data_IF_923823361657
#
_entry.id   IF_923823361657
#
_cell.length_a   1.000
_cell.length_b   1.000
_cell.length_c   1.000
_cell.angle_alpha   90.00
_cell.angle_beta   90.00
_cell.angle_gamma   90.00
#
_symmetry.space_group_name_H-M   'P 1'
#
loop_
_entity.id
_entity.type
_entity.pdbx_description
1 polymer ?
#
# COMPACT_ATOMS: atom_id res chain seq x y z
N UNK A 1 -3.25 42.81 16.87
CA UNK A 1 -2.47 43.08 15.24
C UNK A 1 -1.47 42.37 15.14
N UNK A 2 -1.39 41.47 14.41
CA UNK A 2 -1.83 40.96 13.10
C UNK A 2 -1.75 39.59 13.08
N UNK A 3 -2.75 38.61 13.00
CA UNK A 3 -2.95 37.74 12.01
C UNK A 3 -1.94 36.86 11.47
N UNK A 4 -1.64 35.50 12.14
CA UNK A 4 -1.15 34.65 11.24
C UNK A 4 -2.56 33.08 10.79
N UNK A 5 -2.65 33.58 9.61
CA UNK A 5 -2.93 32.89 8.23
C UNK A 5 -3.75 31.48 8.84
N UNK A 6 -5.00 31.74 9.06
CA UNK A 6 -5.93 30.77 9.26
C UNK A 6 -6.04 30.75 7.57
N UNK A 7 -5.97 29.56 6.84
CA UNK A 7 -6.18 29.14 5.89
C UNK A 7 -7.84 29.23 5.54
N UNK A 8 -8.52 30.07 4.76
CA UNK A 8 -10.44 29.98 4.69
C UNK A 8 -10.42 27.97 4.22
N UNK A 9 -11.10 27.96 5.46
CA UNK A 9 -11.92 26.46 5.25
C UNK A 9 -12.60 26.61 3.75
N UNK A 10 -12.32 24.90 3.22
CA UNK A 10 -13.29 25.11 2.03
C UNK A 10 -14.47 24.45 1.88
N UNK A 11 -15.38 25.69 2.72
CA UNK A 11 -16.82 25.47 2.36
C UNK A 11 -17.20 25.78 1.25
N UNK A 12 -17.48 25.03 0.23
CA UNK A 12 -18.37 25.63 -0.74
C UNK A 12 -18.77 24.64 -2.32
N UNK A 13 -17.64 23.44 -1.94
CA UNK A 13 -18.01 22.20 -2.89
C UNK A 13 -18.81 21.12 -2.38
N UNK A 14 -20.13 20.37 -3.09
CA UNK A 14 -20.64 19.52 -2.88
C UNK A 14 -20.05 18.03 -3.00
N UNK A 15 -20.23 17.06 -1.99
CA UNK A 15 -19.75 15.52 -1.72
C UNK A 15 -19.88 15.25 -3.19
N UNK A 16 -18.57 15.08 -4.47
CA UNK A 16 -18.64 14.53 -5.80
C UNK A 16 -19.41 13.06 -5.16
N UNK A 17 -20.17 12.30 -6.29
CA UNK A 17 -20.75 10.90 -5.93
C UNK A 17 -19.84 9.88 -6.16
N UNK A 18 -19.71 9.42 -5.15
CA UNK A 18 -18.85 8.23 -4.52
C UNK A 18 -17.61 8.50 -3.91
N UNK A 19 -17.44 9.12 -3.60
CA UNK A 19 -16.18 10.15 -3.20
C UNK A 19 -16.94 10.00 -1.02
N UNK A 20 -16.23 9.72 -0.93
CA UNK A 20 -16.26 9.89 0.66
C UNK A 20 -16.53 11.13 1.77
N UNK A 21 -16.84 11.10 2.46
CA UNK A 21 -17.28 12.63 3.00
C UNK A 21 -15.41 13.08 3.60
N UNK A 22 -15.17 14.58 3.09
CA UNK A 22 -14.11 15.17 4.11
C UNK A 22 -14.42 15.72 5.37
N UNK A 23 -15.89 16.12 5.89
CA UNK A 23 -15.89 17.06 6.66
C UNK A 23 -16.50 16.18 7.81
N UNK A 24 -16.02 15.41 8.58
CA UNK A 24 -16.64 14.53 9.43
C UNK A 24 -16.53 15.44 11.16
N UNK A 25 -17.48 15.18 11.70
CA UNK A 25 -18.20 15.27 13.19
C UNK A 25 -18.05 14.08 13.73
N UNK A 26 -17.78 13.97 14.90
CA UNK A 26 -17.92 13.04 16.03
C UNK A 26 -18.80 14.04 17.37
N UNK A 27 -20.17 13.55 17.85
CA UNK A 27 -20.82 13.53 18.89
C UNK A 27 -20.48 12.86 19.83
N UNK A 28 -19.92 12.68 20.93
CA UNK A 28 -19.91 11.96 22.56
C UNK A 28 -21.25 12.29 23.24
N UNK A 29 -22.02 11.42 23.33
CA UNK A 29 -23.25 11.05 24.17
C UNK A 29 -22.89 10.33 25.19
N UNK A 30 -23.45 10.34 26.49
CA UNK A 30 -23.45 9.60 26.91
C UNK A 30 -24.17 8.07 26.90
N UNK A 31 -24.89 8.06 25.87
CA UNK A 31 -25.56 6.72 25.85
C UNK A 31 -24.96 5.91 23.73
N UNK A 32 -24.77 7.29 22.92
CA UNK A 32 -24.14 6.82 21.96
C UNK A 32 -23.44 7.82 21.45
N UNK A 33 -22.30 7.10 20.22
CA UNK A 33 -21.78 8.20 19.28
C UNK A 33 -22.48 8.63 18.29
N UNK A 34 -22.56 9.79 17.89
CA UNK A 34 -22.52 10.38 16.11
C UNK A 34 -21.93 10.86 15.55
N UNK A 35 -22.08 10.35 14.23
CA UNK A 35 -21.15 10.55 13.22
C UNK A 35 -22.20 11.38 12.04
N UNK A 36 -21.04 12.54 11.49
CA UNK A 36 -21.71 13.87 10.48
C UNK A 36 -20.93 14.08 9.65
N UNK A 37 -21.33 14.00 8.13
CA UNK A 37 -20.91 14.51 7.27
C UNK A 37 -21.60 15.85 7.16
N UNK A 38 -20.70 16.73 7.14
CA UNK A 38 -20.94 18.36 6.85
C UNK A 38 -21.02 18.64 5.56
N UNK A 39 -20.46 17.98 4.47
CA UNK A 39 -20.66 18.05 3.38
C UNK A 39 -21.41 17.42 2.70
N UNK A 40 -21.22 16.28 2.90
CA UNK A 40 -22.30 15.33 2.12
C UNK A 40 -23.81 14.60 2.58
N UNK A 41 -23.71 15.54 3.85
CA UNK A 41 -25.49 15.48 4.67
C UNK A 41 -25.83 14.33 5.82
N UNK A 42 -25.48 13.06 4.98
CA UNK A 42 -25.69 11.91 6.08
C UNK A 42 -24.98 12.04 7.41
N UNK A 43 -25.64 11.19 8.51
CA UNK A 43 -25.16 10.74 9.92
C UNK A 43 -25.42 9.44 10.38
N UNK A 44 -24.99 9.01 11.10
CA UNK A 44 -25.24 7.60 11.57
C UNK A 44 -24.95 7.65 13.32
N UNK A 45 -25.25 6.64 14.36
CA UNK A 45 -25.38 7.02 15.44
C UNK A 45 -24.92 4.88 15.77
N UNK A 46 -23.86 5.57 16.81
CA UNK A 46 -23.43 3.91 17.56
C UNK A 46 -23.88 3.98 18.81
N UNK A 47 -24.85 3.08 19.76
CA UNK A 47 -25.18 3.26 20.45
C UNK A 47 -23.83 2.30 21.42
N UNK A 48 -23.93 3.44 22.71
CA UNK A 48 -22.84 2.50 23.58
C UNK A 48 -23.34 1.16 24.47
N UNK A 49 -24.17 0.71 24.41
CA UNK A 49 -25.05 -0.23 25.14
C UNK A 49 -24.48 -1.41 24.16
N UNK A 50 -24.74 -2.09 23.07
CA UNK A 50 -24.13 -3.10 22.49
C UNK A 50 -23.57 -2.79 20.88
N UNK A 51 -23.12 -1.49 20.51
CA UNK A 51 -23.18 -1.25 19.24
C UNK A 51 -23.78 -1.36 18.25
N UNK A 52 -25.26 -0.98 18.36
CA UNK A 52 -25.90 -1.22 17.59
C UNK A 52 -25.64 0.43 16.18
N UNK A 53 -25.93 0.02 14.80
CA UNK A 53 -25.46 1.05 14.05
C UNK A 53 -27.04 1.32 13.69
N UNK A 54 -27.27 2.66 13.62
CA UNK A 54 -28.65 3.42 12.78
C UNK A 54 -28.47 4.99 11.90
N UNK A 55 -28.97 4.67 11.39
CA UNK A 55 -28.84 5.84 9.93
C UNK A 55 -29.60 6.52 10.89
N UNK A 56 -29.16 8.28 10.44
CA UNK A 56 -30.08 9.31 10.89
C UNK A 56 -30.09 10.28 10.03
N UNK A 57 -31.16 11.06 10.34
CA UNK A 57 -31.63 12.04 9.72
C UNK A 57 -30.92 13.09 10.40
N UNK A 58 -30.62 14.12 9.52
CA UNK A 58 -29.97 15.42 9.68
C UNK A 58 -30.10 16.17 10.72
N UNK A 59 -31.44 16.45 11.64
CA UNK A 59 -32.41 16.74 11.89
C UNK A 59 -32.03 15.87 13.35
N UNK A 60 -32.12 14.68 13.35
CA UNK A 60 -31.91 13.55 14.55
C UNK A 60 -30.91 13.91 14.90
N UNK A 61 -29.95 14.33 13.93
CA UNK A 61 -28.04 14.10 14.22
C UNK A 61 -27.58 15.48 14.86
N UNK A 62 -28.41 16.13 14.29
CA UNK A 62 -28.52 17.79 15.10
C UNK A 62 -28.52 17.80 16.59
N UNK A 63 -29.82 17.12 17.07
CA UNK A 63 -30.68 17.49 18.15
C UNK A 63 -29.46 16.63 19.21
N UNK A 64 -29.71 17.63 20.46
CA UNK A 64 -29.01 17.07 21.41
C UNK A 64 -27.43 18.14 21.84
N UNK A 65 -27.87 18.96 22.95
CA UNK A 65 -26.93 20.08 23.42
C UNK A 65 -25.86 19.63 24.11
N UNK A 66 -26.13 18.77 25.05
CA UNK A 66 -24.81 18.45 26.26
C UNK A 66 -24.57 17.04 25.52
N UNK A 67 -23.53 17.43 24.38
CA UNK A 67 -22.25 16.17 24.39
C UNK A 67 -20.96 16.94 24.10
N UNK A 68 -20.02 16.08 24.36
CA UNK A 68 -18.49 16.31 23.61
C UNK A 68 -18.63 16.50 21.87
N UNK A 69 -18.49 17.69 21.34
CA UNK A 69 -17.97 17.77 19.42
C UNK A 69 -16.79 17.21 19.77
N UNK A 70 -16.35 16.67 18.77
CA UNK A 70 -14.90 17.05 17.98
C UNK A 70 -15.12 16.46 16.31
N UNK A 71 -13.60 17.13 15.95
CA UNK A 71 -13.42 16.59 14.62
C UNK A 71 -12.71 15.37 14.53
N UNK A 72 -13.10 14.76 13.35
CA UNK A 72 -12.56 13.25 12.79
C UNK A 72 -12.25 13.29 10.89
N UNK A 73 -11.37 13.08 10.84
CA UNK A 73 -10.88 12.66 9.85
C UNK A 73 -11.31 11.47 8.77
N UNK A 74 -11.93 10.56 9.41
CA UNK A 74 -12.61 9.02 9.02
C UNK A 74 -12.80 7.78 10.03
N UNK A 75 -14.16 7.35 9.57
CA UNK A 75 -14.07 6.09 10.49
C UNK A 75 -13.25 5.21 9.61
N UNK A 76 -12.75 4.47 10.22
CA UNK A 76 -11.90 3.36 9.44
C UNK A 76 -12.40 1.94 9.74
N UNK A 77 -13.58 1.66 10.83
CA UNK A 77 -14.35 0.69 10.77
C UNK A 77 -15.08 0.43 12.25
N UNK A 78 -15.39 -1.29 12.44
CA UNK A 78 -15.79 -1.70 13.65
C UNK A 78 -15.43 -3.27 13.79
N UNK A 79 -15.36 -2.77 15.16
CA UNK A 79 -14.73 -4.85 15.31
C UNK A 79 -15.69 -5.10 16.55
N UNK A 80 -16.17 -6.46 16.64
CA UNK A 80 -16.95 -6.76 18.08
C UNK A 80 -15.97 -7.61 18.67
N UNK A 81 -15.60 -7.38 20.09
CA UNK A 81 -14.96 -8.43 20.95
C UNK A 81 -16.13 -8.79 21.95
N UNK A 82 -15.34 -9.39 23.11
CA UNK A 82 -16.82 -10.03 24.30
C UNK A 82 -17.24 -8.95 23.99
N UNK A 83 -16.88 -7.79 24.95
CA UNK A 83 -17.52 -7.09 26.07
C UNK A 83 -18.44 -6.29 24.94
N UNK A 84 -18.68 -6.03 23.83
CA UNK A 84 -19.15 -5.35 22.49
C UNK A 84 -18.34 -4.60 21.76
N UNK A 85 -18.86 -3.63 21.06
CA UNK A 85 -18.37 -3.35 19.65
C UNK A 85 -17.58 -1.97 20.11
N UNK A 86 -16.59 -1.89 18.96
CA UNK A 86 -15.42 -1.45 19.36
C UNK A 86 -15.32 0.08 17.93
N UNK A 87 -15.56 1.22 17.77
CA UNK A 87 -15.32 1.68 16.33
C UNK A 87 -13.75 2.78 16.42
N UNK A 88 -13.06 2.66 15.34
CA UNK A 88 -12.39 3.04 14.97
C UNK A 88 -12.25 4.35 14.49
N UNK A 89 -11.69 5.10 14.70
CA UNK A 89 -11.79 6.59 14.18
C UNK A 89 -10.71 7.09 13.54
N UNK A 90 -10.70 7.92 12.87
CA UNK A 90 -8.97 8.80 12.47
C UNK A 90 -9.00 9.72 12.94
N UNK A 91 -8.46 10.08 14.32
CA UNK A 91 -8.29 11.57 14.88
C UNK A 91 -7.26 12.55 14.27
N UNK A 92 -6.08 12.22 13.64
CA UNK A 92 -5.03 12.64 13.42
C UNK A 92 -4.85 12.77 11.91
N UNK A 93 -4.85 13.19 10.97
CA UNK A 93 -4.15 13.02 9.47
C UNK A 93 -3.13 13.86 9.13
N UNK A 94 -2.06 13.82 8.31
CA UNK A 94 -1.36 14.40 7.12
C UNK A 94 -1.52 14.30 6.01
N UNK A 95 -1.29 16.16 4.92
CA UNK A 95 -1.05 15.41 3.91
C UNK A 95 -0.08 14.82 3.21
N UNK A 96 -0.14 13.92 2.86
CA UNK A 96 0.86 13.30 2.37
C UNK A 96 1.58 13.80 0.58
N UNK A 97 0.75 14.57 0.02
CA UNK A 97 0.90 14.92 -1.22
C UNK A 97 -0.04 14.67 -1.86
N UNK A 98 0.14 14.74 -3.30
CA UNK A 98 -1.13 14.42 -4.69
C UNK A 98 -0.37 13.18 -5.38
N UNK A 99 -1.61 12.38 -5.53
CA UNK A 99 -1.60 11.27 -6.96
C UNK A 99 -2.55 11.78 -8.03
N UNK A 100 -1.38 12.55 -9.21
CA UNK A 100 -2.60 13.10 -10.22
C UNK A 100 -3.59 14.63 -9.58
N UNK A 101 -4.49 14.82 -9.60
CA UNK A 101 -5.61 15.66 -9.22
C UNK A 101 -5.82 15.32 -7.88
N UNK A 102 -5.74 13.74 -6.80
CA UNK A 102 -6.27 13.77 -5.86
C UNK A 102 -5.66 13.63 -4.38
N UNK A 103 -5.20 14.55 -3.35
CA UNK A 103 -4.89 14.41 -2.39
C UNK A 103 -4.99 12.98 -1.71
N UNK A 104 -3.39 12.97 -1.16
CA UNK A 104 -3.66 11.63 -0.25
C UNK A 104 -2.94 11.77 1.18
N UNK A 105 -3.70 11.33 2.15
CA UNK A 105 -3.72 11.69 3.43
C UNK A 105 -3.06 10.30 4.19
N UNK A 106 -1.66 10.71 5.02
CA UNK A 106 -1.03 10.00 6.18
C UNK A 106 -2.07 9.61 6.85
N UNK A 107 -2.55 8.67 7.34
CA UNK A 107 -3.52 8.52 9.11
C UNK A 107 -2.54 8.53 9.93
N UNK A 108 -2.33 9.72 10.56
CA UNK A 108 -1.64 10.09 12.03
C UNK A 108 -1.58 9.41 13.03
N UNK A 109 -2.73 9.16 13.18
CA UNK A 109 -3.57 9.10 14.65
C UNK A 109 -4.62 8.51 14.65
N UNK A 110 -5.38 7.05 15.01
CA UNK A 110 -6.61 6.48 15.15
C UNK A 110 -6.58 6.29 16.53
N UNK A 111 -8.35 6.38 17.26
CA UNK A 111 -8.61 5.45 18.41
C UNK A 111 -9.79 4.90 17.98
N UNK A 112 -10.15 3.64 18.98
CA UNK A 112 -11.22 3.09 19.71
C UNK A 112 -11.97 4.03 20.09
N UNK A 113 -13.51 3.62 19.63
CA UNK A 113 -14.47 4.79 20.85
C UNK A 113 -15.33 3.23 21.50
N UNK A 114 -15.57 2.89 22.68
CA UNK A 114 -15.79 1.81 23.08
C UNK A 114 -17.24 2.14 23.35
N UNK A 115 -17.87 0.71 22.57
CA UNK A 115 -19.25 0.48 22.81
C UNK A 115 -19.37 -0.72 23.43
N UNK A 116 -19.04 -0.99 25.00
CA UNK A 116 -18.59 -2.02 25.82
C UNK A 116 -19.37 -1.95 27.02
N UNK A 117 -20.76 -1.63 27.15
CA UNK A 117 -21.60 -1.72 28.67
C UNK A 117 -21.80 -3.11 28.72
N UNK A 118 -21.72 -4.06 27.96
CA UNK A 118 -22.04 -5.74 28.62
C UNK A 118 -20.53 -6.17 29.06
N UNK A 119 -19.53 -5.41 29.63
CA UNK A 119 -18.24 -5.96 30.31
C UNK A 119 -19.11 -6.38 31.77
N UNK A 120 -20.13 -5.48 32.42
CA UNK A 120 -20.42 -5.56 33.17
C UNK A 120 -21.02 -7.31 33.47
N UNK A 121 -21.13 -8.01 32.38
CA UNK A 121 -22.07 -8.95 32.45
C UNK A 121 -20.90 -10.53 32.21
N UNK A 122 -19.75 -10.25 31.88
CA UNK A 122 -18.85 -10.81 31.65
C UNK A 122 -18.26 -11.74 32.57
N UNK A 123 -18.20 -13.07 32.19
CA UNK A 123 -17.33 -13.94 33.42
C UNK A 123 -15.95 -13.12 33.85
N UNK A 124 -15.24 -13.81 34.60
CA UNK A 124 -13.53 -12.95 35.23
C UNK A 124 -12.18 -13.44 34.26
N UNK A 125 -12.96 -14.52 33.50
CA UNK A 125 -12.04 -15.65 32.05
C UNK A 125 -12.72 -14.54 31.14
N UNK A 126 -13.49 -13.66 30.43
CA UNK A 126 -13.65 -13.23 29.67
C UNK A 126 -13.59 -12.01 29.86
N UNK A 127 -13.65 -11.58 30.54
CA UNK A 127 -12.76 -9.85 31.42
C UNK A 127 -11.32 -10.24 31.02
N UNK A 128 -10.53 -11.46 31.50
CA UNK A 128 -9.31 -11.14 30.86
C UNK A 128 -8.64 -11.36 29.56
N UNK A 129 -9.76 -11.88 28.68
CA UNK A 129 -9.58 -12.28 27.33
C UNK A 129 -9.70 -10.79 26.80
N UNK A 130 -10.67 -9.78 27.25
CA UNK A 130 -11.33 -8.59 26.68
C UNK A 130 -9.94 -7.94 27.03
N UNK A 131 -9.53 -7.84 28.31
CA UNK A 131 -8.13 -6.80 28.21
C UNK A 131 -7.04 -7.07 27.79
N UNK A 132 -7.30 -8.50 27.18
CA UNK A 132 -6.19 -9.13 26.00
C UNK A 132 -6.25 -8.05 24.73
N UNK A 133 -7.33 -8.54 24.17
CA UNK A 133 -8.17 -8.17 22.79
C UNK A 133 -7.65 -5.95 22.59
N UNK A 134 -7.87 -5.56 23.78
CA UNK A 134 -8.01 -4.41 24.22
C UNK A 134 -6.77 -3.98 23.69
N UNK A 135 -5.54 -4.82 24.72
CA UNK A 135 -4.05 -4.36 24.05
C UNK A 135 -3.62 -4.45 22.72
N UNK A 136 -4.25 -5.62 21.84
CA UNK A 136 -4.00 -5.50 20.59
C UNK A 136 -4.30 -4.21 20.04
N UNK A 137 -5.91 -3.92 20.16
CA UNK A 137 -6.76 -2.90 19.92
C UNK A 137 -5.85 -1.16 20.10
N UNK A 138 -5.22 -1.22 21.20
CA UNK A 138 -4.32 -0.43 21.33
C UNK A 138 -2.71 -0.36 20.54
N UNK A 139 -2.20 -1.33 19.95
CA UNK A 139 -0.95 -1.70 18.96
C UNK A 139 -1.86 -1.49 17.50
N UNK A 140 -2.96 -1.53 17.40
CA UNK A 140 -4.05 -1.05 15.94
C UNK A 140 -4.19 0.38 16.07
N UNK A 141 -4.23 0.89 16.81
CA UNK A 141 -4.17 2.63 16.88
C UNK A 141 -2.84 2.94 16.64
N UNK A 142 -1.76 2.92 16.23
CA UNK A 142 -0.61 2.92 16.35
C UNK A 142 -0.27 2.14 14.90
N UNK A 143 -0.82 0.98 13.89
CA UNK A 143 -0.58 1.23 13.25
C UNK A 143 0.06 1.89 11.66
N UNK A 144 1.46 1.38 11.24
CA UNK A 144 2.18 2.93 10.64
C UNK A 144 2.11 2.70 9.15
N UNK A 145 2.26 3.68 8.27
CA UNK A 145 2.31 3.54 6.99
C UNK A 145 0.77 3.39 6.27
N UNK A 146 -0.49 4.02 7.29
CA UNK A 146 -1.65 4.14 6.65
C UNK A 146 -1.80 5.15 5.62
N UNK A 147 -2.22 4.87 4.64
CA UNK A 147 -2.66 5.81 3.44
C UNK A 147 -4.26 5.64 3.24
N UNK A 148 -4.82 7.29 2.96
CA UNK A 148 -6.16 7.14 2.10
C UNK A 148 -6.37 8.01 1.43
N UNK A 149 -7.68 7.92 0.29
CA UNK A 149 -7.79 9.30 -0.11
C UNK A 149 -9.06 9.50 -0.22
N UNK A 150 -9.77 10.71 -0.25
CA UNK A 150 -11.45 10.92 -0.11
C UNK A 150 -12.18 10.82 -1.09
N UNK A 151 -11.23 11.05 -2.83
CA UNK A 151 -12.07 11.17 -4.07
C UNK A 151 -11.14 9.80 -4.55
N UNK A 152 -10.09 9.63 -4.20
CA UNK A 152 -9.49 8.25 -5.37
C UNK A 152 -9.76 6.80 -4.49
N UNK A 153 -9.58 5.86 -5.34
CA UNK A 153 -9.11 4.85 -5.24
C UNK A 153 -7.83 4.06 -5.05
N UNK A 154 -7.00 4.36 -3.94
CA UNK A 154 -5.55 4.28 -4.05
C UNK A 154 -5.16 2.75 -4.34
N UNK A 155 -6.15 1.83 -4.34
CA UNK A 155 -5.91 0.41 -4.55
C UNK A 155 -5.94 -0.09 -5.98
N UNK A 156 -5.97 1.11 -6.89
CA UNK A 156 -5.35 1.24 -8.13
C UNK A 156 -4.21 1.59 -8.59
N UNK A 157 -3.52 0.70 -9.54
CA UNK A 157 -2.78 1.48 -10.20
C UNK A 157 -3.28 2.91 -11.23
N UNK A 158 -2.84 3.07 -11.92
CA UNK A 158 -3.12 4.34 -12.58
C UNK A 158 -4.11 4.12 -13.86
N UNK A 159 -2.56 3.23 -14.25
CA UNK A 159 -3.48 1.73 -15.45
C UNK A 159 -4.51 1.57 -15.57
N UNK A 160 -4.94 0.71 -14.33
CA UNK A 160 -6.33 0.27 -14.24
C UNK A 160 -7.02 0.96 -13.89
N UNK A 161 -7.05 2.19 -13.19
CA UNK A 161 -7.88 3.26 -12.86
C UNK A 161 -8.47 3.73 -14.14
N UNK A 162 -6.90 3.64 -14.91
CA UNK A 162 -8.06 4.98 -16.27
C UNK A 162 -8.81 4.17 -17.56
N UNK A 163 -8.50 2.24 -17.35
CA UNK A 163 -9.35 1.52 -18.02
C UNK A 163 -10.43 1.40 -17.68
N UNK A 164 -11.08 1.87 -16.18
CA UNK A 164 -12.04 1.11 -15.19
C UNK A 164 -12.92 2.78 -15.23
N UNK A 165 -12.41 3.76 -15.96
CA UNK A 165 -12.59 4.76 -15.62
C UNK A 165 -14.84 4.71 -16.61
N UNK A 166 -14.72 4.56 -17.40
CA UNK A 166 -15.83 4.66 -18.27
C UNK A 166 -17.46 4.71 -17.36
N UNK A 167 -17.01 3.62 -16.72
CA UNK A 167 -18.33 2.61 -15.73
C UNK A 167 -18.61 3.22 -14.15
N UNK A 168 -17.04 3.75 -13.39
CA UNK A 168 -17.24 3.58 -12.42
C UNK A 168 -16.85 4.50 -11.60
N UNK A 169 -17.66 6.03 -12.52
CA UNK A 169 -17.79 7.65 -11.95
C UNK A 169 -18.30 7.69 -10.98
N UNK A 170 -19.84 6.92 -10.48
CA UNK A 170 -20.52 6.74 -9.43
C UNK A 170 -20.24 6.04 -8.02
N UNK A 171 -19.77 5.42 -8.60
CA UNK A 171 -19.83 4.12 -7.78
C UNK A 171 -18.98 4.29 -6.02
N UNK A 172 -19.55 4.22 -4.60
CA UNK A 172 -18.48 4.50 -3.91
C UNK A 172 -17.23 3.78 -3.80
N UNK A 173 -15.89 4.43 -3.33
CA UNK A 173 -14.93 3.67 -3.24
C UNK A 173 -14.94 2.44 -3.39
N UNK A 174 -15.30 2.09 -2.58
CA UNK A 174 -14.88 0.93 -1.67
C UNK A 174 -15.69 -0.06 -2.08
N UNK A 175 -16.61 0.06 -3.05
CA UNK A 175 -17.29 -1.43 -4.07
C UNK A 175 -16.29 -1.18 -5.53
N UNK A 176 -15.10 -0.11 -5.40
CA UNK A 176 -14.25 -0.33 -6.83
C UNK A 176 -13.00 -0.79 -6.37
N UNK A 177 -12.77 -0.66 -5.05
CA UNK A 177 -11.46 -1.16 -4.55
C UNK A 177 -10.79 -2.70 -4.61
N UNK A 178 -9.38 -2.82 -4.92
CA UNK A 178 -9.14 -4.22 -5.13
C UNK A 178 -8.85 -4.46 -3.93
N UNK A 179 -9.44 -5.25 -2.98
CA UNK A 179 -9.40 -5.78 -2.06
C UNK A 179 -8.61 -6.37 -1.34
N UNK A 180 -7.41 -6.83 -2.07
CA UNK A 180 -6.15 -7.07 -1.43
C UNK A 180 -5.42 -5.93 -0.91
N UNK A 181 -5.65 -4.58 -1.14
CA UNK A 181 -4.99 -3.67 -0.77
C UNK A 181 -5.51 -3.07 0.58
N UNK A 182 -7.12 -3.50 0.53
CA UNK A 182 -7.95 -2.58 1.49
C UNK A 182 -7.61 -3.46 3.09
N UNK A 183 -6.82 -2.13 3.60
CA UNK A 183 -5.98 -3.35 4.99
C UNK A 183 -7.26 -3.24 6.13
N UNK A 184 -8.07 -2.14 6.07
CA UNK A 184 -9.47 -2.29 7.17
C UNK A 184 -10.55 -2.79 6.74
N UNK A 185 -10.25 -3.76 5.73
CA UNK A 185 -11.32 -4.52 4.85
C UNK A 185 -12.06 -5.28 5.80
N UNK A 186 -11.59 -5.92 6.80
CA UNK A 186 -13.22 -6.82 7.71
C UNK A 186 -13.28 -5.75 8.53
N UNK A 187 -12.87 -4.25 9.21
CA UNK A 187 -13.66 -3.45 9.62
C UNK A 187 -14.43 -2.78 9.05
N UNK A 188 -14.85 -2.71 8.37
CA UNK A 188 -15.69 -1.53 7.05
C UNK A 188 -17.36 -2.82 6.88
N UNK A 189 -17.43 -3.77 7.37
CA UNK A 189 -18.39 -4.94 7.26
C UNK A 189 -19.93 -4.36 8.03
N UNK A 190 -19.72 -3.83 8.65
CA UNK A 190 -20.89 -3.62 9.35
C UNK A 190 -21.37 -1.91 9.05
N UNK A 191 -20.54 -1.11 8.58
CA UNK A 191 -20.51 -0.03 7.61
C UNK A 191 -20.96 -0.13 6.16
N UNK A 192 -20.87 -1.48 5.69
CA UNK A 192 -21.14 -1.52 4.39
C UNK A 192 -22.51 -2.41 4.40
N UNK A 193 -22.47 -2.90 5.31
CA UNK A 193 -24.09 -3.83 5.69
C UNK A 193 -25.40 -2.74 6.03
N UNK A 194 -24.81 -1.52 6.32
CA UNK A 194 -26.10 -0.47 6.62
C UNK A 194 -25.94 0.32 5.93
N UNK A 195 -25.16 0.52 4.50
CA UNK A 195 -24.67 1.45 3.82
C UNK A 195 -24.51 2.59 3.68
N UNK A 196 -23.75 2.74 4.79
CA UNK A 196 -22.87 3.92 5.03
C UNK A 196 -22.03 4.73 4.36
N UNK A 197 -22.68 4.12 2.82
CA UNK A 197 -21.26 4.66 1.52
C UNK A 197 -20.41 5.77 1.77
N UNK A 198 -21.07 6.71 2.06
CA UNK A 198 -19.94 7.60 2.52
C UNK A 198 -19.16 8.30 3.72
N UNK A 199 -19.04 7.23 4.50
CA UNK A 199 -17.94 6.78 5.65
C UNK A 199 -17.66 5.53 5.56
N UNK A 200 -17.27 5.18 4.58
CA UNK A 200 -16.32 3.99 4.76
C UNK A 200 -15.30 4.27 3.83
N UNK A 201 -14.06 4.32 4.41
CA UNK A 201 -12.89 5.00 3.98
C UNK A 201 -11.77 3.89 3.88
N UNK A 202 -11.61 3.41 2.54
CA UNK A 202 -10.55 2.22 2.17
C UNK A 202 -9.17 2.65 2.86
N UNK A 203 -8.42 2.22 3.72
CA UNK A 203 -7.19 1.90 3.82
C UNK A 203 -6.51 1.65 3.30
N UNK A 204 -5.33 2.04 2.89
CA UNK A 204 -3.53 1.14 2.06
C UNK A 204 -2.73 1.01 3.43
N UNK A 205 -2.41 -0.07 3.56
CA UNK A 205 -1.00 -0.18 4.11
C UNK A 205 0.25 -0.14 2.87
N UNK A 206 1.40 0.86 3.04
CA UNK A 206 2.77 0.91 2.47
C UNK A 206 2.91 2.28 2.81
N UNK A 207 3.88 2.70 1.59
CA UNK A 207 4.48 3.33 1.80
C UNK A 207 4.01 5.04 0.64
N UNK A 208 4.33 6.54 0.87
CA UNK A 208 4.00 7.19 -0.34
C UNK A 208 4.78 8.18 0.01
N UNK A 209 5.85 8.47 -0.96
CA UNK A 209 7.00 9.91 -1.05
C UNK A 209 6.58 10.16 -2.94
N UNK A 210 6.93 11.48 -2.23
CA UNK A 210 6.61 12.73 -3.68
C UNK A 210 7.54 13.18 -3.53
N UNK A 211 8.46 14.08 -4.88
CA UNK A 211 9.66 14.67 -5.02
C UNK A 211 9.46 15.66 -6.28
N UNK A 212 9.61 16.90 -6.01
CA UNK A 212 9.49 17.61 -7.12
C UNK A 212 11.44 18.60 -7.53
N UNK A 213 11.55 18.61 -9.14
CA UNK A 213 12.85 19.33 -9.44
C UNK A 213 12.47 19.63 -10.87
N UNK A 214 13.39 20.58 -11.35
CA UNK A 214 12.76 21.14 -12.55
C UNK A 214 14.10 20.96 -13.80
N UNK A 215 13.64 20.39 -14.52
CA UNK A 215 14.39 20.01 -16.22
C UNK A 215 14.06 20.80 -16.60
N UNK A 216 15.11 22.08 -17.58
CA UNK A 216 14.96 23.07 -18.73
C UNK A 216 13.59 23.63 -18.28
N UNK A 217 13.78 24.54 -17.18
CA UNK A 217 12.90 25.50 -16.53
C UNK A 217 11.27 25.02 -16.68
N UNK A 218 11.18 23.60 -16.58
CA UNK A 218 9.71 22.93 -16.36
C UNK A 218 9.59 22.21 -15.07
N UNK A 219 9.20 21.67 -14.58
CA UNK A 219 8.31 21.24 -13.07
C UNK A 219 8.27 19.88 -13.67
N UNK A 220 9.25 19.14 -12.91
CA UNK A 220 8.92 17.36 -12.92
C UNK A 220 8.50 16.84 -11.27
N UNK A 221 7.69 16.38 -11.51
CA UNK A 221 6.87 15.74 -10.32
C UNK A 221 7.13 13.75 -10.34
N UNK A 222 7.31 13.80 -9.63
CA UNK A 222 8.35 12.06 -9.17
C UNK A 222 7.31 11.67 -7.74
N UNK A 223 6.11 10.25 -7.84
CA UNK A 223 5.89 10.11 -6.98
C UNK A 223 5.79 8.96 -6.76
N UNK A 224 6.37 8.02 -5.79
CA UNK A 224 6.71 6.87 -5.66
C UNK A 224 5.56 6.35 -4.06
N UNK A 225 4.33 5.49 -4.79
CA UNK A 225 3.45 4.98 -3.96
C UNK A 225 3.51 3.12 -4.30
N UNK A 226 3.36 2.80 -2.67
CA UNK A 226 3.89 1.10 -2.79
C UNK A 226 2.38 0.67 -1.67
N UNK A 227 1.92 -0.27 -2.24
CA UNK A 227 0.90 -0.70 -2.00
C UNK A 227 1.00 -2.21 -1.39
N UNK A 228 0.81 -2.81 -0.06
CA UNK A 228 1.12 -3.92 0.28
C UNK A 228 -0.37 -4.48 0.86
N UNK A 229 0.10 -6.27 0.15
CA UNK A 229 -1.17 -6.69 -0.31
C UNK A 229 -1.82 -7.27 1.43
N UNK A 230 -2.64 -7.91 1.70
CA UNK A 230 -3.82 -8.03 2.79
C UNK A 230 -3.58 -9.78 2.95
N UNK A 231 -3.44 -10.57 1.45
CA UNK A 231 -3.68 -12.08 1.70
C UNK A 231 -2.56 -12.59 1.98
N UNK A 232 -1.77 -12.32 3.08
CA UNK A 232 -0.82 -13.39 3.38
C UNK A 232 0.13 -12.47 4.63
N UNK A 233 -0.75 -11.34 5.48
CA UNK A 233 0.09 -11.07 6.57
C UNK A 233 0.52 -11.80 7.32
N UNK A 234 2.05 -11.19 7.99
CA UNK A 234 2.59 -11.32 8.90
C UNK A 234 3.85 -10.91 9.57
N UNK A 235 4.05 -10.81 10.58
CA UNK A 235 5.85 -10.43 11.14
C UNK A 235 6.78 -11.78 10.01
N UNK A 236 7.55 -10.86 9.96
CA UNK A 236 9.31 -11.63 9.76
C UNK A 236 9.26 -12.35 10.36
N UNK A 237 9.90 -13.57 9.76
CA UNK A 237 9.98 -14.82 10.20
C UNK A 237 9.09 -16.07 10.59
N UNK A 238 7.80 -15.36 11.07
CA UNK A 238 6.44 -15.96 10.81
C UNK A 238 5.62 -16.27 9.93
N UNK A 239 5.89 -16.07 9.11
CA UNK A 239 5.61 -15.32 7.87
C UNK A 239 5.87 -15.58 6.51
N UNK A 240 6.45 -16.06 5.93
CA UNK A 240 6.86 -16.96 5.03
C UNK A 240 6.50 -17.39 3.74
N UNK A 241 6.88 -17.56 2.83
CA UNK A 241 6.48 -18.54 1.25
C UNK A 241 4.77 -18.06 0.91
N UNK A 242 4.41 -18.72 -0.03
CA UNK A 242 2.93 -18.43 -0.22
C UNK A 242 1.72 -19.18 0.55
N UNK A 243 0.59 -19.09 0.21
CA UNK A 243 -0.42 -20.28 1.04
C UNK A 243 -0.97 -20.62 -0.26
N UNK A 244 -1.49 -21.68 0.35
CA UNK A 244 -2.20 -22.64 -0.61
C UNK A 244 -2.90 -22.02 -2.13
N UNK A 245 -3.41 -21.35 -1.78
CA UNK A 245 -4.36 -19.84 -2.51
C UNK A 245 -3.07 -18.82 -3.29
N UNK A 246 -1.95 -19.37 -3.25
CA UNK A 246 -0.75 -18.44 -4.03
C UNK A 246 -0.77 -16.84 -3.60
N UNK A 247 -0.93 -16.94 -2.67
CA UNK A 247 -1.02 -15.52 -1.99
C UNK A 247 0.47 -15.80 -1.08
N UNK A 248 1.46 -15.03 -1.74
CA UNK A 248 2.75 -14.46 -0.80
C UNK A 248 3.16 -13.84 -0.01
N UNK A 249 3.66 -13.91 0.88
CA UNK A 249 3.68 -13.01 2.02
C UNK A 249 4.72 -11.79 2.06
N UNK A 250 4.52 -10.86 2.14
CA UNK A 250 5.09 -9.61 2.29
C UNK A 250 4.98 -8.88 0.53
N UNK A 251 3.83 -9.21 0.37
CA UNK A 251 3.78 -8.93 -1.48
C UNK A 251 3.46 -7.50 -1.08
N UNK A 252 3.96 -6.83 -2.12
CA UNK A 252 3.97 -5.26 -2.12
C UNK A 252 3.97 -4.79 -3.80
N UNK A 253 2.92 -3.70 -4.15
CA UNK A 253 3.10 -3.21 -5.77
C UNK A 253 3.71 -1.70 -5.61
N UNK A 254 4.95 -1.49 -6.14
CA UNK A 254 5.69 -0.34 -5.78
C UNK A 254 4.95 0.38 -7.62
N UNK A 255 4.70 1.60 -7.31
CA UNK A 255 4.51 2.40 -8.23
C UNK A 255 5.11 3.95 -8.56
N UNK A 256 5.66 3.84 -9.54
CA UNK A 256 6.61 5.14 -9.84
C UNK A 256 5.99 6.00 -10.86
N UNK A 257 5.11 7.01 -9.88
CA UNK A 257 4.63 8.00 -11.06
C UNK A 257 5.44 9.24 -11.93
N UNK A 258 5.23 9.93 -12.75
CA UNK A 258 5.91 10.91 -13.06
C UNK A 258 5.10 11.64 -14.04
N UNK A 259 5.09 13.22 -13.80
CA UNK A 259 4.40 14.21 -14.30
C UNK A 259 5.19 15.20 -14.81
N UNK A 260 4.95 15.40 -15.66
CA UNK A 260 6.04 16.63 -17.10
C UNK A 260 4.72 17.25 -18.18
N UNK A 261 4.85 18.61 -17.68
CA UNK A 261 4.14 19.23 -18.95
C UNK A 261 2.55 18.71 -19.20
N UNK A 262 1.87 18.41 -18.48
CA UNK A 262 0.34 17.66 -18.70
C UNK A 262 0.59 16.31 -19.19
N UNK A 263 1.04 15.74 -19.23
CA UNK A 263 1.64 13.99 -19.56
C UNK A 263 2.20 13.55 -17.96
N UNK A 264 1.64 12.44 -17.85
CA UNK A 264 1.51 11.25 -16.83
C UNK A 264 1.94 9.78 -17.27
N UNK A 265 2.71 9.83 -16.42
CA UNK A 265 3.64 7.98 -16.51
C UNK A 265 3.61 7.13 -15.50
N UNK A 266 3.12 6.06 -15.37
CA UNK A 266 3.34 5.14 -14.43
C UNK A 266 4.30 4.04 -14.71
N UNK A 267 4.76 3.76 -13.59
CA UNK A 267 5.71 2.34 -14.24
C UNK A 267 5.65 1.57 -12.47
N UNK A 268 4.75 0.24 -13.10
CA UNK A 268 4.40 -0.92 -11.87
C UNK A 268 5.66 -1.64 -11.83
N UNK A 269 6.41 -2.19 -10.62
CA UNK A 269 6.88 -2.99 -10.15
C UNK A 269 6.20 -3.91 -8.82
N UNK A 270 6.82 -5.28 -9.03
CA UNK A 270 6.25 -6.19 -7.51
C UNK A 270 6.80 -6.65 -6.64
N UNK A 271 6.88 -7.14 -5.54
CA UNK A 271 7.78 -7.65 -4.69
C UNK A 271 6.92 -8.74 -3.65
N UNK A 272 8.00 -9.84 -3.18
CA UNK A 272 7.22 -10.64 -2.31
C UNK A 272 7.72 -12.04 -2.00
N UNK A 273 7.52 -12.73 -0.98
CA UNK A 273 8.43 -14.17 -0.53
C UNK A 273 8.51 -14.63 -1.59
N UNK A 274 9.18 -15.57 -2.02
CA UNK A 274 9.50 -16.89 -3.27
C UNK A 274 8.09 -17.57 -2.79
N UNK A 275 7.70 -17.97 -3.92
CA UNK A 275 6.01 -18.53 -4.22
C UNK A 275 6.29 -20.30 -4.05
N UNK A 276 6.86 -20.29 -2.86
CA UNK A 276 6.85 -21.78 -2.94
C UNK A 276 6.14 -21.54 -1.26
N UNK A 277 5.66 -23.28 -1.09
CA UNK A 277 5.67 -23.58 0.65
C UNK A 277 7.07 -23.80 1.63
N UNK A 278 7.13 -22.83 2.07
CA UNK A 278 8.11 -22.58 3.33
C UNK A 278 8.19 -21.80 4.49
N UNK A 279 9.02 -22.09 4.73
CA UNK A 279 8.83 -21.54 6.23
C UNK A 279 10.28 -21.38 6.86
N UNK A 280 9.78 -20.33 7.73
CA UNK A 280 11.52 -20.23 8.87
C UNK A 280 11.46 -20.13 10.38
N UNK A 281 11.45 -21.00 10.90
CA UNK A 281 10.77 -21.13 12.52
C UNK A 281 11.65 -20.87 12.96
N UNK A 282 11.17 -19.64 14.25
CA UNK A 282 11.98 -19.09 14.70
C UNK A 282 12.60 -20.40 15.73
N UNK A 283 13.91 -20.04 16.50
CA UNK A 283 14.36 -21.28 17.16
C UNK A 283 15.52 -19.75 17.86
N UNK A 284 16.16 -20.61 18.99
CA UNK A 284 17.63 -20.45 20.08
C UNK A 284 18.34 -19.70 18.76
N UNK A 285 18.37 -20.24 17.37
CA UNK A 285 19.56 -19.81 16.66
C UNK A 285 19.48 -18.24 16.32
N UNK A 286 20.65 -18.26 15.90
CA UNK A 286 20.83 -16.13 15.11
C UNK A 286 20.81 -16.21 13.93
N UNK A 287 20.28 -17.49 13.19
CA UNK A 287 19.65 -16.89 11.86
C UNK A 287 19.00 -18.84 11.56
N UNK A 288 17.52 -18.68 11.91
CA UNK A 288 17.00 -19.63 12.02
C UNK A 288 16.74 -20.26 10.00
N UNK A 289 17.07 -21.80 10.07
CA UNK A 289 17.29 -22.21 8.69
C UNK A 289 15.95 -21.98 8.16
N UNK A 290 15.62 -21.69 6.84
CA UNK A 290 14.56 -21.96 5.49
C UNK A 290 14.00 -23.40 5.85
N UNK A 291 13.18 -23.93 5.84
CA UNK A 291 12.39 -25.03 5.85
C UNK A 291 11.55 -25.10 4.14
N UNK A 292 11.47 -25.82 3.33
CA UNK A 292 10.55 -25.83 2.13
C UNK A 292 9.59 -27.29 2.63
N UNK A 293 8.36 -27.05 2.75
CA UNK A 293 7.45 -27.74 2.93
C UNK A 293 7.09 -28.60 2.06
N UNK A 294 7.29 -29.82 2.04
CA UNK A 294 6.91 -30.87 0.93
C UNK A 294 5.23 -30.91 0.93
N UNK A 295 4.34 -30.44 -0.01
CA UNK A 295 3.63 -31.12 -0.57
C UNK A 295 3.10 -31.17 -2.06
N UNK A 296 1.65 -32.23 -2.20
CA UNK A 296 1.38 -32.17 -3.38
C UNK A 296 1.09 -30.94 -4.10
N UNK A 297 0.89 -29.84 -3.84
CA UNK A 297 -0.03 -28.40 -4.31
C UNK A 297 1.22 -27.78 -4.53
N UNK A 298 2.43 -28.21 -4.06
CA UNK A 298 3.34 -26.72 -4.74
C UNK A 298 3.09 -26.26 -5.57
N UNK A 299 3.65 -27.14 -7.19
CA UNK A 299 3.04 -26.77 -8.28
C UNK A 299 2.42 -25.80 -8.21
N UNK A 300 1.04 -26.47 -8.18
CA UNK A 300 -0.24 -25.43 -8.15
C UNK A 300 -0.19 -24.45 -7.39
N UNK A 301 0.51 -23.89 -6.62
CA UNK A 301 0.84 -22.87 -5.42
C UNK A 301 0.86 -21.93 -6.30
N UNK A 302 2.70 -22.03 -7.22
CA UNK A 302 3.31 -21.70 -7.88
C UNK A 302 2.34 -20.93 -9.16
N UNK A 303 1.65 -22.30 -9.83
CA UNK A 303 0.69 -22.06 -11.07
C UNK A 303 -0.46 -20.98 -10.41
N UNK A 304 -1.17 -20.96 -9.52
CA UNK A 304 -2.47 -19.79 -9.52
C UNK A 304 -1.33 -18.45 -8.52
N UNK A 305 -0.12 -18.64 -8.29
CA UNK A 305 0.65 -17.27 -8.22
C UNK A 305 1.08 -16.81 -8.96
N UNK A 306 1.35 -17.47 -10.20
CA UNK A 306 1.19 -16.44 -11.89
C UNK A 306 0.59 -16.14 -12.64
N UNK A 307 -0.57 -17.17 -12.41
CA UNK A 307 -1.82 -16.94 -13.03
C UNK A 307 -2.39 -15.33 -12.36
N UNK A 308 -2.50 -15.02 -11.32
CA UNK A 308 -3.02 -13.86 -10.78
C UNK A 308 -2.16 -12.77 -11.11
N UNK A 309 -0.90 -13.21 -10.87
CA UNK A 309 0.08 -11.87 -11.89
C UNK A 309 -0.09 -11.55 -13.18
N UNK A 310 -0.23 -12.78 -14.08
CA UNK A 310 -0.18 -12.63 -15.21
C UNK A 310 -1.74 -11.91 -15.51
N UNK A 311 -3.02 -12.36 -15.24
CA UNK A 311 -3.53 -11.61 -15.43
C UNK A 311 -4.28 -10.24 -15.55
N UNK A 312 -3.15 -9.70 -14.25
CA UNK A 312 -3.15 -8.60 -13.85
C UNK A 312 -2.18 -7.40 -14.48
N UNK A 313 -1.27 -8.05 -14.50
CA UNK A 313 0.20 -7.01 -14.93
C UNK A 313 0.48 -7.73 -16.31
N UNK A 314 -0.06 -8.32 -17.06
CA UNK A 314 0.71 -9.34 -18.34
C UNK A 314 1.82 -10.53 -18.41
N UNK A 315 2.54 -9.78 -19.65
CA UNK A 315 4.06 -10.66 -19.13
C UNK A 315 4.90 -9.92 -18.02
N UNK A 316 5.33 -11.58 -16.94
CA UNK A 316 5.94 -11.66 -16.14
C UNK A 316 7.37 -12.43 -15.98
N UNK A 317 7.91 -11.21 -15.92
CA UNK A 317 9.17 -11.93 -15.35
C UNK A 317 9.58 -11.81 -13.86
N UNK A 318 10.45 -12.46 -13.51
CA UNK A 318 10.84 -13.16 -11.85
C UNK A 318 12.64 -13.04 -11.86
N UNK A 319 13.23 -11.83 -11.01
CA UNK A 319 14.62 -11.81 -10.65
C UNK A 319 14.53 -11.95 -9.03
N UNK A 320 15.30 -13.40 -9.23
CA UNK A 320 15.86 -13.84 -7.77
C UNK A 320 17.07 -13.51 -7.29
N UNK A 321 17.32 -12.85 -6.35
CA UNK A 321 17.74 -12.16 -5.82
C UNK A 321 18.49 -13.03 -4.52
N UNK A 322 18.37 -14.28 -4.47
CA UNK A 322 19.20 -15.03 -3.23
C UNK A 322 20.42 -15.29 -3.97
N UNK A 323 21.27 -15.81 -2.70
CA UNK A 323 22.49 -16.61 -2.58
C UNK A 323 22.40 -17.51 -2.89
N UNK A 324 23.43 -18.01 -3.71
CA UNK A 324 23.70 -19.90 -4.27
C UNK A 324 24.35 -20.49 -3.44
N UNK A 325 24.45 -19.98 -2.04
CA UNK A 325 25.25 -21.07 -1.43
C UNK A 325 24.03 -20.92 -0.07
N UNK A 326 24.56 -21.93 0.93
CA UNK A 326 23.74 -22.24 1.97
C UNK A 326 22.09 -22.85 1.63
N UNK A 327 21.64 -22.07 2.96
CA UNK A 327 20.40 -22.88 2.94
C UNK A 327 19.27 -22.05 2.11
N UNK A 328 19.56 -20.19 1.50
CA UNK A 328 19.31 -19.91 0.52
C UNK A 328 19.35 -20.30 -0.66
N UNK A 329 20.35 -21.10 -0.86
CA UNK A 329 20.62 -21.45 -2.24
C UNK A 329 19.93 -22.95 -2.21
N UNK A 330 19.44 -23.63 -1.25
CA UNK A 330 18.52 -24.89 -1.01
C UNK A 330 16.99 -24.11 -2.10
N UNK A 331 16.63 -23.01 -1.13
CA UNK A 331 15.30 -22.49 -1.47
C UNK A 331 15.76 -21.99 -3.15
N UNK A 332 16.64 -21.17 -3.37
CA UNK A 332 16.62 -20.75 -4.55
C UNK A 332 16.42 -22.12 -5.66
N UNK A 333 17.69 -23.40 -5.25
CA UNK A 333 17.55 -23.90 -6.35
C UNK A 333 15.89 -24.94 -6.44
N UNK A 334 15.27 -24.81 -5.41
CA UNK A 334 13.97 -25.84 -5.06
C UNK A 334 12.93 -24.44 -6.07
N UNK A 335 12.93 -23.47 -5.98
CA UNK A 335 12.24 -22.14 -7.08
C UNK A 335 12.74 -22.35 -8.47
N UNK A 336 14.12 -22.45 -8.71
CA UNK A 336 14.45 -22.75 -9.98
C UNK A 336 14.00 -23.77 -10.77
N UNK A 337 13.61 -24.70 -10.10
CA UNK A 337 13.28 -25.91 -10.57
C UNK A 337 11.56 -25.93 -10.86
N UNK A 338 10.87 -25.51 -9.85
CA UNK A 338 9.43 -25.21 -9.70
C UNK A 338 9.09 -23.93 -11.13
N UNK A 339 10.28 -23.14 -11.34
CA UNK A 339 10.53 -22.23 -12.96
C UNK A 339 10.28 -22.78 -13.88
N UNK A 340 10.67 -24.33 -13.98
CA UNK A 340 11.18 -25.56 -14.96
C UNK A 340 9.86 -25.44 -15.90
N UNK A 341 8.54 -25.80 -14.42
CA UNK A 341 7.58 -25.88 -15.29
C UNK A 341 6.30 -24.71 -15.56
N UNK A 342 7.02 -23.39 -16.03
CA UNK A 342 6.14 -22.26 -16.54
C UNK A 342 7.19 -21.69 -17.32
N UNK A 343 7.71 -22.26 -18.52
CA UNK A 343 8.53 -22.21 -19.73
C UNK A 343 7.87 -20.70 -20.41
N UNK A 344 6.70 -20.29 -20.39
CA UNK A 344 6.42 -18.65 -20.30
C UNK A 344 6.91 -17.62 -19.45
N UNK A 345 7.13 -18.03 -18.58
CA UNK A 345 7.55 -17.18 -17.58
C UNK A 345 9.08 -16.63 -17.32
N UNK A 346 9.81 -15.65 -17.82
CA UNK A 346 11.17 -15.73 -17.64
C UNK A 346 11.80 -15.53 -16.48
N UNK A 347 12.49 -16.47 -15.66
CA UNK A 347 13.00 -16.67 -14.59
C UNK A 347 14.45 -15.87 -14.32
N UNK A 348 15.00 -15.25 -14.37
CA UNK A 348 16.12 -14.80 -13.83
C UNK A 348 16.81 -14.73 -12.49
N UNK A 349 18.21 -15.83 -12.30
CA UNK A 349 18.35 -15.29 -10.87
C UNK A 349 20.10 -15.11 -10.87
N UNK A 350 19.74 -14.04 -9.71
CA UNK A 350 20.99 -12.95 -9.47
C UNK A 350 21.98 -12.94 -8.41
N UNK A 351 23.26 -13.54 -8.03
CA UNK A 351 23.30 -13.68 -6.81
C UNK A 351 24.05 -12.28 -5.89
N UNK A 352 22.60 -11.45 -5.79
CA UNK A 352 22.70 -10.13 -5.21
C UNK A 352 24.39 -9.57 -4.20
N UNK A 353 24.05 -10.77 -3.07
CA UNK A 353 25.16 -10.79 -2.46
C UNK A 353 26.94 -10.62 -2.65
N UNK A 354 26.91 -11.81 -3.65
CA UNK A 354 28.17 -12.09 -4.38
C UNK A 354 28.58 -10.63 -5.29
N UNK A 355 27.16 -10.37 -6.35
CA UNK A 355 27.78 -9.66 -7.24
C UNK A 355 28.06 -8.25 -6.99
N UNK A 356 27.05 -7.91 -6.27
CA UNK A 356 27.10 -6.34 -5.32
C UNK A 356 27.22 -6.20 -4.26
N UNK A 357 28.49 -7.58 -3.55
CA UNK A 357 28.69 -6.87 -2.30
C UNK A 357 30.06 -6.46 -1.99
N UNK A 358 30.24 -5.31 -1.13
CA UNK A 358 30.86 -4.47 -0.84
C UNK A 358 30.64 -3.05 -1.40
N UNK A 359 29.29 -2.82 -1.55
CA UNK A 359 28.57 -1.76 -1.80
C UNK A 359 28.66 -1.19 -3.68
N UNK A 360 28.91 -2.44 -4.41
CA UNK A 360 29.62 -2.06 -5.90
C UNK A 360 28.08 -2.52 -6.57
N UNK A 361 27.09 -1.17 -6.66
CA UNK A 361 25.83 -1.49 -7.30
C UNK A 361 25.71 -1.08 -8.37
N UNK A 362 27.22 -0.85 -9.48
CA UNK A 362 27.45 -0.57 -10.70
C UNK A 362 26.84 -1.92 -11.39
N UNK A 363 27.49 -3.04 -10.83
CA UNK A 363 27.25 -3.75 -10.98
C UNK A 363 25.67 -4.66 -11.65
N UNK A 364 24.77 -3.70 -10.59
CA UNK A 364 23.27 -4.15 -10.94
C UNK A 364 22.96 -3.76 -12.66
N UNK A 365 24.15 -2.97 -13.41
CA UNK A 365 24.12 -2.81 -14.85
C UNK A 365 23.80 -4.41 -15.70
N UNK A 366 24.87 -5.31 -15.21
CA UNK A 366 25.09 -6.69 -15.29
C UNK A 366 23.79 -7.20 -15.63
N UNK A 367 22.90 -7.12 -15.02
CA UNK A 367 21.14 -7.74 -14.28
C UNK A 367 20.69 -6.82 -15.22
N UNK A 368 20.81 -5.54 -15.73
CA UNK A 368 20.09 -4.83 -16.58
C UNK A 368 20.67 -5.45 -18.05
N UNK A 369 21.60 -5.53 -18.46
CA UNK A 369 22.05 -5.70 -19.71
C UNK A 369 21.30 -7.22 -20.14
N UNK A 370 20.90 -7.77 -19.24
CA UNK A 370 20.62 -9.41 -19.63
C UNK A 370 18.95 -9.50 -19.60
N UNK A 371 18.17 -7.91 -19.30
CA UNK A 371 16.32 -7.75 -18.86
C UNK A 371 16.37 -6.99 -19.81
N UNK A 372 17.37 -6.23 -20.26
CA UNK A 372 16.87 -4.85 -20.91
C UNK A 372 15.55 -4.60 -22.05
N UNK A 373 15.56 -6.09 -22.62
CA UNK A 373 15.01 -5.80 -23.67
C UNK A 373 13.49 -6.55 -24.13
N UNK A 374 13.82 -7.23 -22.39
CA UNK A 374 12.18 -7.95 -21.99
C UNK A 374 11.80 -6.85 -20.98
N UNK A 375 12.53 -5.52 -19.84
CA UNK A 375 11.78 -4.37 -20.01
C UNK A 375 11.19 -3.54 -20.66
N UNK A 376 11.99 -3.34 -21.39
CA UNK A 376 11.63 -1.79 -23.08
C UNK A 376 10.56 -2.58 -23.12
N UNK A 377 10.04 -4.08 -23.69
CA UNK A 377 9.08 -4.62 -24.34
C UNK A 377 7.86 -4.68 -23.29
N UNK A 378 8.41 -4.85 -21.85
CA UNK A 378 7.55 -4.33 -20.68
C UNK A 378 6.26 -2.96 -21.19
N UNK A 379 7.61 -2.11 -21.32
CA UNK A 379 7.24 -0.61 -21.80
C UNK A 379 6.48 0.03 -19.93
N UNK A 380 6.08 0.98 -20.01
CA UNK A 380 5.07 1.41 -18.56
C UNK A 380 3.93 2.11 -19.58
N UNK A 381 3.21 2.70 -18.81
CA UNK A 381 1.79 3.57 -18.82
C UNK A 381 2.35 4.76 -19.02
N UNK A 382 1.33 5.55 -20.22
CA UNK A 382 1.28 6.72 -20.43
C UNK A 382 -0.15 7.22 -20.89
N UNK A 383 -0.30 8.06 -20.27
CA UNK A 383 -1.36 9.16 -20.64
C UNK A 383 -1.00 10.89 -20.95
N UNK A 384 -2.01 10.84 -21.74
CA UNK A 384 -1.61 13.10 -21.70
C UNK A 384 -3.05 13.75 -20.66
N UNK A 385 -3.00 14.86 -20.90
CA UNK A 385 -4.21 15.65 -19.89
C UNK A 385 -5.32 16.00 -20.22
N UNK A 386 -5.64 15.15 -21.41
CA UNK A 386 -6.95 14.64 -21.85
C UNK A 386 -7.59 13.51 -21.66
N UNK A 387 -6.83 12.51 -20.81
CA UNK A 387 -6.87 11.00 -19.80
C UNK A 387 -6.90 10.19 -21.31
N UNK A 388 -6.50 10.60 -22.64
CA UNK A 388 -5.89 9.55 -23.33
C UNK A 388 -4.73 8.54 -23.33
N UNK A 389 -4.97 7.14 -23.46
CA UNK A 389 -3.93 5.99 -23.23
C UNK A 389 -2.98 6.26 -24.42
N UNK A 390 -1.60 6.93 -24.45
CA UNK A 390 -0.50 6.98 -25.44
C UNK A 390 0.29 5.54 -25.24
N UNK A 391 0.73 4.89 -24.25
CA UNK A 391 1.04 3.68 -23.85
C UNK A 391 0.64 3.24 -22.71
N UNK A 392 0.25 1.19 -22.70
CA UNK A 392 0.16 0.77 -21.62
C UNK A 392 1.60 -0.14 -21.37
N UNK A 393 1.98 -0.22 -20.02
CA UNK A 393 2.43 -1.36 -19.56
C UNK A 393 1.88 -2.64 -19.43
N UNK A 394 2.85 -4.06 -20.31
CA UNK A 394 2.45 -5.09 -21.22
C UNK A 394 2.98 -5.96 -19.97
N UNK A 395 3.58 -5.50 -19.04
CA UNK A 395 4.30 -6.91 -18.22
C UNK A 395 4.74 -6.42 -16.76
N UNK A 396 5.11 -7.07 -16.09
CA UNK A 396 5.71 -6.25 -14.51
C UNK A 396 6.99 -7.37 -14.13
N UNK A 397 8.28 -6.63 -13.79
CA UNK A 397 8.97 -6.97 -13.07
C UNK A 397 8.85 -7.79 -11.39
N UNK A 398 8.85 -9.00 -11.21
CA UNK A 398 8.44 -9.55 -9.74
C UNK A 398 10.01 -10.01 -9.41
N UNK A 399 10.50 -8.66 -8.47
CA UNK A 399 12.12 -9.14 -7.24
C UNK A 399 11.35 -10.06 -6.30
N UNK A 400 12.46 -10.91 -6.22
CA UNK A 400 12.03 -11.66 -4.87
C UNK A 400 13.64 -12.09 -3.62
N UNK A 401 13.32 -12.14 -2.53
CA UNK A 401 14.67 -12.44 -1.60
C UNK A 401 14.48 -13.37 -0.84
N UNK A 402 15.03 -13.80 0.29
CA UNK A 402 14.60 -14.35 1.67
C UNK A 402 13.51 -13.08 2.66
N UNK A 403 13.88 -11.83 2.53
CA UNK A 403 13.30 -11.08 3.21
C UNK A 403 12.49 -10.01 2.30
N UNK A 404 12.72 -9.68 1.15
CA UNK A 404 12.00 -9.18 0.23
C UNK A 404 11.63 -7.09 0.92
N UNK A 405 12.92 -6.96 1.59
CA UNK A 405 13.05 -5.94 1.75
C UNK A 405 14.61 -4.94 1.32
N UNK A 406 15.65 -5.29 1.89
CA UNK A 406 16.62 -4.16 1.23
C UNK A 406 17.53 -4.83 -0.43
N UNK A 407 17.45 -5.46 -0.74
CA UNK A 407 18.16 -6.28 -2.13
C UNK A 407 16.98 -6.32 -3.14
N UNK A 408 15.75 -6.81 -2.21
CA UNK A 408 14.46 -5.68 -3.46
C UNK A 408 14.76 -4.46 -3.71
N UNK A 409 14.47 -3.88 -2.63
CA UNK A 409 14.43 -2.08 -2.53
C UNK A 409 15.67 -1.66 -3.59
N UNK A 410 16.55 -2.11 -3.81
CA UNK A 410 18.13 -1.56 -4.40
C UNK A 410 17.87 -2.36 -5.72
N UNK A 411 17.36 -3.25 -6.27
CA UNK A 411 16.70 -3.84 -7.35
C UNK A 411 15.81 -2.70 -7.65
N UNK A 412 14.82 -2.62 -7.56
CA UNK A 412 13.44 -1.52 -7.66
C UNK A 412 13.89 -0.28 -8.22
N UNK A 413 14.98 0.17 -6.93
CA UNK A 413 15.02 2.05 -7.09
C UNK A 413 16.06 1.77 -8.34
N UNK A 414 16.81 0.61 -8.52
CA UNK A 414 17.63 1.09 -9.79
C UNK A 414 16.91 0.83 -11.33
N UNK A 415 15.73 0.08 -11.58
CA UNK A 415 14.78 -0.50 -12.33
C UNK A 415 14.15 0.99 -12.74
N UNK A 416 13.51 1.19 -11.55
CA UNK A 416 12.79 2.94 -11.44
C UNK A 416 13.42 3.62 -12.22
N UNK A 417 15.01 4.03 -12.09
CA UNK A 417 15.42 4.80 -12.47
C UNK A 417 15.59 4.59 -13.85
N UNK A 418 16.20 3.30 -14.21
CA UNK A 418 16.52 3.32 -15.66
C UNK A 418 14.72 3.55 -16.72
N UNK A 419 13.90 3.09 -15.96
CA UNK A 419 12.23 3.71 -16.24
C UNK A 419 12.22 5.11 -16.45
N UNK A 420 12.83 5.59 -15.89
CA UNK A 420 12.33 7.48 -15.11
C UNK A 420 13.61 8.06 -16.47
N UNK A 421 14.15 7.99 -16.73
CA UNK A 421 15.42 7.96 -17.93
C UNK A 421 14.38 8.11 -19.14
N UNK A 422 13.38 6.96 -19.78
CA UNK A 422 12.96 6.39 -20.81
C UNK A 422 11.72 7.49 -20.98
N UNK A 423 11.18 7.40 -19.85
CA UNK A 423 9.60 8.04 -19.32
C UNK A 423 10.31 9.60 -19.78
N UNK A 424 10.91 10.21 -18.74
CA UNK A 424 11.39 11.62 -19.27
C UNK A 424 12.24 12.32 -20.82
N UNK A 425 12.49 11.00 -21.62
CA UNK A 425 13.07 11.11 -22.83
C UNK A 425 11.89 10.82 -23.77
N UNK A 426 11.04 9.89 -23.44
CA UNK A 426 9.93 10.54 -24.14
C UNK A 426 8.62 11.34 -24.32
N UNK A 427 8.74 11.73 -22.88
CA UNK A 427 7.91 13.20 -22.79
C UNK A 427 8.29 14.76 -22.87
N UNK A 428 9.99 14.09 -23.53
CA UNK A 428 10.83 15.43 -24.20
C UNK A 428 11.47 16.27 -22.98
N UNK A 429 11.52 15.94 -21.61
CA UNK A 429 12.20 16.18 -20.78
C UNK A 429 13.66 16.03 -20.94
N UNK A 430 14.73 15.31 -21.42
CA UNK A 430 15.52 14.18 -21.90
C UNK A 430 15.57 13.81 -22.92
N UNK A 431 17.03 14.24 -23.50
CA UNK A 431 17.67 14.06 -24.87
C UNK A 431 17.83 12.07 -24.87
N UNK A 432 17.71 11.79 -25.67
CA UNK A 432 18.17 10.26 -25.58
C UNK A 432 19.37 10.00 -25.32
N UNK A 433 20.44 10.95 -25.25
CA UNK A 433 21.61 10.24 -24.35
C UNK A 433 21.97 11.09 -22.94
N UNK A 434 20.68 12.01 -22.75
CA UNK A 434 20.61 12.30 -21.06
C UNK A 434 19.96 11.37 -20.24
N UNK A 435 20.77 11.85 -19.00
CA UNK A 435 20.19 10.57 -18.11
C UNK A 435 19.86 11.42 -16.94
N UNK A 436 18.76 11.33 -15.59
CA UNK A 436 18.96 11.74 -14.70
C UNK A 436 19.96 11.65 -13.59
N UNK A 437 20.89 10.47 -13.87
CA UNK A 437 22.01 10.51 -12.44
C UNK A 437 23.32 11.77 -13.29
N UNK A 438 23.18 12.44 -14.61
CA UNK A 438 24.23 13.39 -14.51
C UNK A 438 24.12 15.04 -14.07
N UNK A 439 23.07 14.51 -13.28
CA UNK A 439 22.82 15.78 -12.08
C UNK A 439 22.13 14.90 -10.73
N UNK A 440 23.67 15.57 -9.88
CA UNK A 440 23.55 14.64 -8.42
C UNK A 440 23.02 15.18 -7.61
N UNK A 441 21.90 16.26 -7.68
CA UNK A 441 21.15 17.20 -6.97
C UNK A 441 19.83 16.14 -7.61
N UNK A 442 19.09 15.74 -8.90
CA UNK A 442 18.27 15.15 -9.45
C UNK A 442 18.24 13.88 -8.36
N UNK A 443 19.56 13.21 -9.32
CA UNK A 443 20.21 11.52 -8.06
C UNK A 443 19.85 11.79 -6.76
N UNK A 444 20.01 12.64 -5.89
CA UNK A 444 20.05 12.39 -4.58
C UNK A 444 18.57 12.78 -3.95
N UNK A 445 17.39 13.26 -4.70
CA UNK A 445 15.99 13.37 -4.64
C UNK A 445 15.93 11.92 -4.97
N UNK A 446 15.85 11.55 -5.86
CA UNK A 446 15.41 10.43 -6.58
C UNK A 446 16.18 8.63 -5.51
N UNK A 447 17.47 9.46 -4.84
CA UNK A 447 17.68 8.11 -4.17
C UNK A 447 17.23 7.98 -2.76
N UNK A 448 16.81 9.74 -2.03
CA UNK A 448 16.04 9.86 -1.35
C UNK A 448 14.92 9.34 -1.26
N UNK A 449 14.23 9.78 -2.01
CA UNK A 449 13.14 8.93 -2.46
C UNK A 449 12.35 7.17 -1.98
N UNK A 450 13.91 7.02 -2.77
CA UNK A 450 13.75 5.38 -2.42
C UNK A 450 14.42 4.68 -1.09
N UNK A 451 15.12 6.02 -0.37
CA UNK A 451 15.41 5.37 1.05
C UNK A 451 14.53 5.45 1.70
N UNK A 452 13.93 6.70 1.69
CA UNK A 452 11.94 6.78 2.81
C UNK A 452 11.21 5.67 2.71
N UNK A 453 11.05 5.52 1.48
CA UNK A 453 9.92 4.03 0.69
C UNK A 453 10.81 2.46 1.64
N UNK A 454 11.80 2.31 1.14
CA UNK A 454 12.18 1.11 2.16
C UNK A 454 12.43 0.73 3.17
N UNK A 455 12.84 2.39 3.94
CA UNK A 455 12.65 2.68 5.44
C UNK A 455 10.79 2.46 5.89
N UNK A 456 10.11 2.86 5.46
CA UNK A 456 8.98 2.68 6.12
C UNK A 456 8.46 1.10 5.80
N UNK A 457 8.17 0.85 4.40
CA UNK A 457 8.02 -0.98 4.02
C UNK A 457 8.99 -1.72 5.13
N UNK A 458 10.24 -1.50 5.63
CA UNK A 458 10.80 -1.87 6.88
C UNK A 458 10.43 -2.22 7.59
N UNK A 459 10.08 -0.86 8.32
CA UNK A 459 9.60 -0.93 9.49
C UNK A 459 8.02 -1.64 9.38
N UNK A 460 6.96 -1.63 8.42
CA UNK A 460 5.80 -2.48 8.43
C UNK A 460 6.01 -3.96 8.78
N UNK A 461 6.55 -4.10 8.37
CA UNK A 461 6.84 -5.92 7.85
C UNK A 461 8.04 -6.63 9.19
N UNK A 462 9.37 -6.10 9.64
CA UNK A 462 10.17 -6.51 10.41
C UNK A 462 10.34 -5.77 11.86
N UNK A 463 9.75 -4.17 11.72
CA UNK A 463 9.68 -3.53 12.89
C UNK A 463 10.60 -2.79 13.35
N UNK A 464 11.16 -2.52 11.97
CA UNK A 464 12.70 -1.66 12.15
C UNK A 464 13.02 -1.09 10.58
N UNK A 465 13.75 0.17 10.67
CA UNK A 465 13.94 0.42 9.54
C UNK A 465 14.88 -0.50 8.74
N UNK A 466 15.20 0.20 7.38
CA UNK A 466 16.06 -0.56 6.41
C UNK A 466 17.29 -0.71 6.83
N UNK A 467 17.97 -1.52 6.96
CA UNK A 467 19.66 -2.00 7.09
C UNK A 467 20.63 -1.32 6.80
N UNK A 468 19.59 -1.44 5.50
CA UNK A 468 20.39 -0.49 4.00
C UNK A 468 20.22 0.56 3.68
N UNK A 469 19.63 1.41 4.02
CA UNK A 469 19.42 2.60 3.83
C UNK A 469 21.08 3.27 3.38
N UNK A 470 21.30 2.76 3.67
CA UNK A 470 22.97 4.14 3.10
C UNK A 470 23.58 3.13 1.71
N UNK A 471 22.24 2.56 1.47
CA UNK A 471 23.06 1.64 0.02
C UNK A 471 21.89 2.29 -1.37
N UNK A 472 21.18 3.11 -0.78
CA UNK A 472 20.03 3.61 -1.61
C UNK A 472 20.64 5.12 -1.74
N UNK A 473 21.48 5.67 -0.89
CA UNK A 473 21.77 7.01 -0.95
C UNK A 473 23.24 7.17 -1.42
#
# INVERSE_FOLDING_TARGET
>A
ATDADEAPLLADEPLRPGSCSRELELREFRDRYVFRSLDGGGAFAVARADGSLHPLSPEEAAAGSDCKVSKIYGVAGMIRLLAGSYVLVITSRKDAGSYGASTVYHANSMKFLCCNEAIKHLTSEEKRDEAYFMSLLRIAETTCGLYYSYDRDLTLNLQRASKLAAGRVHKPLWKQADPRFVWNRNLLEELIETKLDEFITPLIQGSFQTEQFTLKDRLVRITLFSRRCNRRLGTRMWRRGANLEGATANFVETEQLVEYEGLTSSFIQVRGSIPLLWEQIVDLSYKPRPSIIEHEEMTKVVERHFHDLSQRYGDTMVIDLTDKQGDEGNLSNAFAAEMQNFPDIRYVHFDFHHICGGGNFDNLQVLYDEIEEAIQKQGYFLMNSKGEILLDQSGVVRSNCIDCLDRTNVTQSFLARKSLDSQLQRMGALSSAESISQSDIINDKFKKLWVEHGDELSLEYAGSYALKGDLVR
#
